data_IF_496048287902
#
_entry.id   IF_496048287902
#
_cell.length_a   1.000
_cell.length_b   1.000
_cell.length_c   1.000
_cell.angle_alpha   90.00
_cell.angle_beta   90.00
_cell.angle_gamma   90.00
#
_symmetry.space_group_name_H-M   'P 1'
#
loop_
_entity.id
_entity.type
_entity.pdbx_description
1 polymer ?
#
# COMPACT_ATOMS: atom_id res chain seq x y z
N UNK A 1 -70.37 -13.74 65.04
CA UNK A 1 -69.65 -14.74 65.15
C UNK A 1 -69.08 -15.68 63.98
N UNK A 2 -67.76 -15.79 63.51
CA UNK A 2 -66.93 -16.76 63.02
C UNK A 2 -65.93 -16.17 61.81
N UNK A 3 -64.34 -17.16 62.93
CA UNK A 3 -63.27 -17.29 62.49
C UNK A 3 -63.45 -18.11 61.55
N UNK A 4 -61.95 -18.17 60.80
CA UNK A 4 -61.54 -18.10 59.48
C UNK A 4 -61.31 -19.24 58.89
N UNK A 5 -60.45 -19.56 57.21
CA UNK A 5 -59.07 -20.17 57.19
C UNK A 5 -58.04 -19.40 56.74
N UNK A 6 -56.81 -20.28 57.16
CA UNK A 6 -55.60 -19.63 57.03
C UNK A 6 -54.99 -20.38 55.49
N UNK A 7 -54.06 -19.36 54.94
CA UNK A 7 -53.48 -19.76 53.60
C UNK A 7 -52.22 -19.75 53.64
N UNK A 8 -51.64 -20.80 54.04
CA UNK A 8 -50.04 -20.79 54.42
C UNK A 8 -49.24 -20.53 52.73
N UNK A 9 -48.14 -19.64 52.79
CA UNK A 9 -47.59 -19.10 51.96
C UNK A 9 -46.34 -19.58 51.86
N UNK A 10 -46.38 -19.96 50.27
CA UNK A 10 -44.90 -21.13 50.32
C UNK A 10 -44.01 -19.98 49.50
N UNK A 11 -42.90 -19.67 50.00
CA UNK A 11 -41.74 -18.82 49.47
C UNK A 11 -40.79 -19.72 48.79
N UNK A 12 -40.62 -19.88 47.26
CA UNK A 12 -40.08 -20.60 46.37
C UNK A 12 -38.95 -19.79 46.25
N UNK A 13 -37.50 -19.97 46.76
CA UNK A 13 -35.61 -19.40 46.35
C UNK A 13 -36.13 -19.18 45.15
N UNK A 14 -35.35 -18.53 44.44
CA UNK A 14 -34.97 -18.39 42.68
C UNK A 14 -33.78 -18.48 43.01
N UNK A 15 -32.58 -19.62 42.94
CA UNK A 15 -31.08 -19.46 42.87
C UNK A 15 -31.10 -18.28 41.73
N UNK A 16 -30.55 -17.76 41.63
CA UNK A 16 -30.04 -16.59 40.54
C UNK A 16 -28.55 -17.34 40.05
N UNK A 17 -28.22 -17.84 39.14
CA UNK A 17 -26.96 -18.03 38.69
C UNK A 17 -26.08 -16.88 38.14
N UNK A 18 -25.84 -16.06 38.81
CA UNK A 18 -24.73 -15.24 37.79
C UNK A 18 -23.72 -16.08 37.13
N UNK A 19 -23.72 -16.42 35.73
CA UNK A 19 -22.40 -16.65 34.71
C UNK A 19 -21.25 -15.32 34.96
N UNK A 20 -20.73 -15.82 35.56
CA UNK A 20 -19.36 -14.32 34.96
C UNK A 20 -18.96 -14.62 33.96
N UNK A 21 -18.74 -13.31 33.35
CA UNK A 21 -18.32 -13.15 31.77
C UNK A 21 -17.22 -13.36 31.84
N UNK A 22 -16.70 -13.79 30.50
CA UNK A 22 -14.88 -14.10 30.40
C UNK A 22 -14.20 -13.17 30.83
N UNK A 23 -13.29 -13.38 31.11
CA UNK A 23 -12.24 -12.71 31.21
C UNK A 23 -11.42 -12.10 30.05
N UNK A 24 -11.03 -10.64 30.28
CA UNK A 24 -10.65 -10.13 29.12
C UNK A 24 -9.46 -10.57 28.43
N UNK A 25 -10.13 -10.73 27.24
CA UNK A 25 -8.65 -10.93 26.34
C UNK A 25 -7.85 -9.61 26.11
N UNK A 26 -6.48 -9.72 26.31
CA UNK A 26 -5.64 -8.88 26.27
C UNK A 26 -5.75 -8.04 25.41
N UNK A 27 -5.68 -6.73 25.47
CA UNK A 27 -6.06 -6.08 24.66
C UNK A 27 -4.88 -5.72 23.51
N UNK A 28 -4.89 -6.28 21.98
CA UNK A 28 -3.63 -6.28 21.44
C UNK A 28 -2.21 -4.54 21.70
N UNK A 29 -3.36 -3.54 21.94
CA UNK A 29 -2.61 -2.60 22.17
C UNK A 29 -1.69 -2.32 23.40
N UNK A 30 -2.15 -3.07 24.49
CA UNK A 30 -1.20 -3.03 26.09
C UNK A 30 -1.04 -4.57 25.76
N UNK A 31 -0.43 -5.38 24.68
CA UNK A 31 0.49 -6.47 25.22
C UNK A 31 1.76 -5.85 24.02
N UNK A 32 1.88 -5.27 22.93
CA UNK A 32 2.57 -5.27 22.32
C UNK A 32 3.04 -3.51 21.53
N UNK A 33 2.20 -2.44 21.76
CA UNK A 33 2.43 -1.40 21.37
C UNK A 33 2.86 -0.49 22.26
N UNK A 34 1.89 -0.41 23.64
CA UNK A 34 1.84 0.71 24.70
C UNK A 34 3.37 0.12 26.00
N UNK A 35 3.82 -1.07 25.90
CA UNK A 35 4.95 -1.03 26.52
C UNK A 35 6.21 -0.51 25.79
N UNK A 36 6.72 -0.63 24.07
CA UNK A 36 7.18 -0.07 23.88
C UNK A 36 7.09 1.31 23.44
N UNK A 37 5.77 2.16 23.79
CA UNK A 37 5.82 3.50 23.72
C UNK A 37 6.07 3.86 24.63
N UNK A 38 5.80 3.67 25.86
CA UNK A 38 6.52 3.73 27.36
C UNK A 38 8.03 3.75 27.08
N UNK A 39 8.56 2.81 26.87
CA UNK A 39 10.39 2.56 27.13
C UNK A 39 10.84 3.44 26.31
N UNK A 40 10.34 3.90 25.11
CA UNK A 40 11.05 4.69 24.24
C UNK A 40 10.68 5.84 23.84
N UNK A 41 9.25 6.36 23.53
CA UNK A 41 8.78 7.53 23.40
C UNK A 41 8.34 8.22 24.13
N UNK A 42 7.72 7.94 25.40
CA UNK A 42 7.31 8.87 26.52
C UNK A 42 8.58 10.01 26.80
N UNK A 43 9.52 9.64 27.06
CA UNK A 43 10.05 10.81 27.45
C UNK A 43 10.07 11.72 26.24
N UNK A 44 10.10 12.14 25.23
CA UNK A 44 9.56 13.22 24.34
C UNK A 44 7.95 13.37 24.41
N UNK A 45 6.99 12.46 24.22
CA UNK A 45 5.73 12.29 23.77
C UNK A 45 4.87 11.50 25.35
N UNK A 46 5.48 12.35 26.45
CA UNK A 46 4.57 11.95 27.56
C UNK A 46 4.00 13.03 27.85
N UNK A 47 3.49 13.26 29.40
CA UNK A 47 2.61 14.69 30.10
C UNK A 47 3.29 15.18 30.45
N UNK A 48 4.93 15.36 30.77
CA UNK A 48 5.47 16.81 30.90
C UNK A 48 6.48 17.00 29.43
N UNK A 49 6.44 16.33 28.17
CA UNK A 49 7.22 16.86 27.02
C UNK A 49 6.15 15.70 25.90
N UNK A 50 5.64 17.32 25.06
CA UNK A 50 4.77 16.73 23.86
C UNK A 50 4.83 17.45 22.70
N UNK A 51 5.94 16.84 21.93
CA UNK A 51 7.15 16.99 21.30
C UNK A 51 5.74 16.88 19.93
N UNK A 52 5.88 17.83 19.12
CA UNK A 52 5.27 17.98 17.54
C UNK A 52 3.44 18.25 18.57
N UNK A 53 3.20 18.30 19.46
CA UNK A 53 2.15 18.33 20.02
C UNK A 53 1.39 16.70 20.16
N UNK A 54 2.14 15.51 20.15
CA UNK A 54 1.64 14.09 20.17
C UNK A 54 2.40 13.33 21.91
N UNK A 55 1.06 13.23 22.67
CA UNK A 55 1.34 12.69 23.89
C UNK A 55 0.99 11.60 24.30
N UNK A 56 1.10 10.59 23.84
CA UNK A 56 1.24 9.13 24.27
C UNK A 56 0.45 8.41 25.25
N UNK A 57 0.67 9.25 26.53
CA UNK A 57 -0.20 9.03 27.50
C UNK A 57 -1.28 9.16 28.10
N UNK A 58 -1.92 9.75 26.87
CA UNK A 58 -3.64 10.06 26.07
C UNK A 58 -3.85 8.73 25.91
N UNK A 59 -3.20 7.59 25.00
CA UNK A 59 -3.52 6.69 24.19
C UNK A 59 -3.71 5.16 25.76
N UNK A 60 -4.89 4.79 25.72
CA UNK A 60 -4.86 3.29 27.15
C UNK A 60 -5.33 2.58 26.31
N UNK A 61 -6.20 2.38 24.93
CA UNK A 61 -6.85 1.24 24.46
C UNK A 61 -6.36 1.23 23.21
N UNK A 62 -6.57 -0.31 22.34
CA UNK A 62 -6.99 -0.25 21.04
C UNK A 62 -7.57 0.59 20.31
N UNK A 63 -9.23 1.12 21.03
CA UNK A 63 -9.77 1.92 20.22
C UNK A 63 -9.26 3.44 20.26
N UNK A 64 -8.93 4.15 21.35
CA UNK A 64 -8.09 5.10 21.38
C UNK A 64 -7.27 5.53 20.10
N UNK A 65 -6.21 4.57 19.58
CA UNK A 65 -5.34 4.54 18.92
C UNK A 65 -6.10 3.89 17.53
N UNK A 66 -7.35 3.41 17.43
CA UNK A 66 -8.25 3.12 15.88
C UNK A 66 -8.87 4.13 15.83
N UNK A 67 -9.46 5.08 16.79
CA UNK A 67 -9.75 6.58 16.44
C UNK A 67 -8.77 7.90 15.73
N UNK A 68 -7.36 7.07 16.09
CA UNK A 68 -6.59 8.40 15.37
C UNK A 68 -5.69 7.85 13.99
N UNK A 69 -6.23 7.04 13.41
CA UNK A 69 -5.78 6.56 11.83
C UNK A 69 -4.11 7.44 11.31
N UNK A 70 -4.76 8.77 11.13
CA UNK A 70 -3.28 9.77 10.78
C UNK A 70 -2.27 9.41 11.44
N UNK A 71 -2.49 9.27 13.19
CA UNK A 71 -1.55 8.99 14.10
C UNK A 71 -0.62 7.98 13.57
N UNK A 72 -1.54 6.64 13.70
CA UNK A 72 -0.82 5.48 13.79
C UNK A 72 0.04 5.61 12.37
N UNK A 73 -0.16 6.33 10.96
CA UNK A 73 0.86 6.19 9.64
C UNK A 73 1.41 6.75 10.03
N UNK A 74 1.98 8.27 10.61
CA UNK A 74 2.41 8.78 10.79
C UNK A 74 3.46 8.26 11.97
N UNK A 75 3.36 7.48 12.48
CA UNK A 75 4.41 6.70 13.71
C UNK A 75 4.78 5.84 12.72
N UNK A 76 3.99 4.91 11.74
CA UNK A 76 4.84 4.00 11.41
C UNK A 76 5.84 4.82 10.12
N UNK A 77 5.61 5.72 9.49
CA UNK A 77 6.31 6.63 8.63
C UNK A 77 7.58 6.96 9.28
N UNK A 78 7.91 7.85 10.80
CA UNK A 78 8.92 8.18 11.57
C UNK A 78 9.85 6.69 11.51
N UNK A 79 9.10 5.94 11.93
CA UNK A 79 9.61 4.45 12.22
C UNK A 79 10.46 4.02 11.30
N UNK A 80 9.73 3.67 9.98
CA UNK A 80 10.29 3.23 8.95
C UNK A 80 11.22 4.05 8.34
N UNK A 81 11.48 5.31 8.50
CA UNK A 81 12.42 6.30 8.31
C UNK A 81 13.63 6.57 8.58
N UNK A 82 13.24 5.94 10.24
CA UNK A 82 14.33 6.23 10.98
C UNK A 82 14.75 7.74 11.45
N UNK A 83 13.63 8.54 11.49
CA UNK A 83 13.58 9.71 11.84
C UNK A 83 13.56 9.73 13.55
N UNK A 84 12.68 8.80 13.71
CA UNK A 84 12.66 8.61 15.28
C UNK A 84 13.38 7.06 15.72
N UNK A 85 13.99 7.18 16.55
CA UNK A 85 14.65 8.53 18.02
C UNK A 85 15.28 9.66 17.63
N UNK A 86 15.18 10.57 17.80
CA UNK A 86 15.88 12.02 17.42
C UNK A 86 17.70 12.08 17.51
N UNK A 87 18.49 12.44 16.52
CA UNK A 87 19.45 12.54 17.48
C UNK A 87 20.14 12.87 18.81
N UNK A 88 20.97 12.16 18.99
CA UNK A 88 21.23 11.85 20.37
C UNK A 88 20.24 11.45 21.32
N UNK A 89 19.39 10.78 21.02
CA UNK A 89 18.71 9.39 21.56
C UNK A 89 19.00 8.22 21.50
N UNK A 90 18.80 7.05 22.52
CA UNK A 90 19.35 5.36 22.06
C UNK A 90 18.79 5.24 20.64
N UNK A 91 19.38 4.57 19.80
CA UNK A 91 18.25 3.92 18.67
C UNK A 91 17.59 2.80 18.95
N UNK A 92 16.50 2.37 18.39
CA UNK A 92 15.76 1.09 18.95
C UNK A 92 16.56 -0.01 18.21
N UNK A 93 16.59 -1.04 18.96
CA UNK A 93 16.81 -2.06 18.09
C UNK A 93 15.93 -2.72 16.64
N UNK A 94 16.84 -3.06 15.72
CA UNK A 94 15.94 -3.29 14.64
C UNK A 94 14.74 -3.93 14.49
N UNK A 95 15.08 -5.43 15.29
CA UNK A 95 13.68 -6.55 15.78
C UNK A 95 13.05 -5.77 16.12
N UNK A 96 13.08 -4.66 17.39
CA UNK A 96 11.79 -3.91 18.39
C UNK A 96 11.39 -2.97 17.43
N UNK A 97 11.62 -2.39 16.57
CA UNK A 97 11.19 -1.38 15.56
C UNK A 97 10.41 -2.28 14.42
N UNK A 98 10.90 -3.14 14.19
CA UNK A 98 10.10 -3.94 13.10
C UNK A 98 8.89 -4.48 13.61
N UNK A 99 8.97 -5.41 14.72
CA UNK A 99 8.00 -5.63 15.75
C UNK A 99 6.90 -4.42 15.68
N UNK A 100 7.36 -3.10 16.67
CA UNK A 100 6.31 -1.88 16.57
C UNK A 100 5.26 -1.87 15.19
N UNK A 101 6.65 -1.63 14.11
CA UNK A 101 5.71 -1.30 12.76
C UNK A 101 4.73 -2.06 12.43
N UNK A 102 4.82 -3.73 12.80
CA UNK A 102 3.74 -4.62 12.09
C UNK A 102 2.79 -4.51 12.59
N UNK A 103 2.95 -4.24 14.53
CA UNK A 103 1.59 -4.08 15.61
C UNK A 103 1.07 -3.09 15.26
N UNK A 104 1.27 -2.17 14.77
CA UNK A 104 1.05 -0.38 13.98
C UNK A 104 0.25 -0.62 12.75
N UNK A 105 1.01 -1.22 11.60
CA UNK A 105 0.18 -1.62 10.54
C UNK A 105 -1.18 -2.60 10.74
N UNK A 106 -1.09 -3.44 11.33
CA UNK A 106 -2.39 -4.32 11.72
C UNK A 106 -3.15 -3.40 12.31
N UNK A 107 -3.35 -2.64 13.77
CA UNK A 107 -4.09 -1.29 13.96
C UNK A 107 -4.89 -0.56 12.92
N UNK A 108 -3.47 -0.10 12.03
CA UNK A 108 -3.98 0.85 10.94
C UNK A 108 -4.86 0.12 10.07
N UNK A 109 -4.95 -0.83 9.62
CA UNK A 109 -5.81 -1.67 9.04
C UNK A 109 -7.01 -2.06 9.11
N UNK A 110 -7.19 -2.16 10.78
CA UNK A 110 -7.81 -2.55 11.91
C UNK A 110 -8.80 -1.47 11.48
N UNK A 111 -8.51 -0.26 12.13
CA UNK A 111 -8.79 1.19 12.06
C UNK A 111 -9.47 1.95 11.00
N UNK A 112 -9.04 1.58 9.86
CA UNK A 112 -9.60 1.36 8.59
C UNK A 112 -10.32 0.69 7.62
N UNK A 113 -10.26 -0.57 8.35
CA UNK A 113 -11.51 -1.39 7.77
C UNK A 113 -12.65 -0.89 8.08
N UNK A 114 -12.97 -0.80 6.56
CA UNK A 114 -14.62 0.38 6.55
C UNK A 114 -14.43 1.50 5.85
N UNK A 115 -13.44 2.61 6.18
CA UNK A 115 -13.45 3.58 5.64
C UNK A 115 -13.16 3.20 4.00
N UNK A 116 -14.42 3.90 3.48
CA UNK A 116 -14.03 4.04 2.26
C UNK A 116 -12.70 4.58 1.70
N UNK A 117 -11.76 4.50 0.67
CA UNK A 117 -10.85 5.27 1.10
C UNK A 117 -11.10 6.17 -0.42
N UNK A 118 -10.50 7.31 0.08
CA UNK A 118 -11.20 8.38 -0.87
C UNK A 118 -10.41 8.38 -2.24
N UNK A 119 -11.29 8.57 -3.35
CA UNK A 119 -11.27 8.14 -4.83
C UNK A 119 -9.95 8.71 -4.65
N UNK A 120 -8.77 8.03 -5.33
CA UNK A 120 -7.77 8.41 -6.32
C UNK A 120 -7.99 9.35 -6.56
N UNK A 121 -7.65 10.65 -7.25
CA UNK A 121 -8.05 11.47 -8.62
C UNK A 121 -7.56 10.70 -9.63
N UNK A 122 -8.51 10.34 -10.90
CA UNK A 122 -7.53 10.18 -12.05
C UNK A 122 -6.96 10.43 -12.40
N UNK A 123 -5.27 10.12 -12.74
CA UNK A 123 -4.52 10.40 -13.21
C UNK A 123 -4.10 10.11 -14.56
N UNK A 124 -3.61 10.91 -15.77
CA UNK A 124 -2.83 10.62 -16.94
C UNK A 124 -1.61 9.55 -16.65
N UNK A 125 -1.70 8.79 -16.91
CA UNK A 125 -0.47 7.94 -16.91
C UNK A 125 0.92 8.76 -17.94
N UNK A 126 2.05 9.08 -16.73
CA UNK A 126 3.49 9.17 -17.65
C UNK A 126 4.07 8.13 -18.64
N UNK A 127 5.13 8.39 -18.78
CA UNK A 127 5.47 7.23 -20.36
C UNK A 127 6.11 6.14 -19.47
N UNK A 128 6.56 6.45 -18.26
CA UNK A 128 6.88 5.25 -17.55
C UNK A 128 5.93 4.45 -16.58
N UNK A 129 4.85 5.06 -16.90
CA UNK A 129 3.69 4.18 -15.89
C UNK A 129 2.64 3.52 -17.19
N UNK A 130 2.88 4.33 -18.57
CA UNK A 130 2.20 3.64 -19.62
C UNK A 130 2.96 2.33 -19.92
N UNK A 131 4.00 2.85 -19.65
CA UNK A 131 4.95 1.38 -20.45
C UNK A 131 4.94 0.33 -19.13
N UNK A 132 4.92 0.79 -17.86
CA UNK A 132 4.91 -0.52 -16.82
C UNK A 132 3.35 -1.07 -16.78
N UNK A 133 2.59 -0.58 -17.14
CA UNK A 133 1.33 -0.69 -16.93
C UNK A 133 0.70 -1.78 -18.18
N UNK A 134 1.27 -1.39 -19.17
CA UNK A 134 0.77 -2.26 -20.59
C UNK A 134 1.46 -3.43 -20.33
N UNK A 135 3.34 -3.25 -20.08
CA UNK A 135 3.90 -4.30 -19.58
C UNK A 135 3.31 -5.25 -18.72
N UNK A 136 2.61 -4.88 -17.53
CA UNK A 136 2.19 -5.87 -16.35
C UNK A 136 1.21 -6.69 -16.68
N UNK A 137 0.33 -5.54 -17.65
CA UNK A 137 -1.01 -6.22 -17.86
C UNK A 137 -1.28 -7.30 -19.01
N UNK A 138 -0.10 -7.73 -19.96
CA UNK A 138 0.24 -8.31 -21.05
C UNK A 138 1.09 -9.68 -20.47
N UNK A 139 2.35 -9.10 -19.30
CA UNK A 139 3.14 -9.97 -19.35
C UNK A 139 4.35 -9.70 -20.45
N UNK A 140 4.64 -8.64 -20.26
CA UNK A 140 5.70 -8.38 -21.54
C UNK A 140 6.65 -8.09 -20.72
N UNK A 141 8.14 -8.69 -21.03
CA UNK A 141 9.39 -8.87 -20.62
C UNK A 141 10.49 -7.00 -20.87
N UNK A 142 9.56 -7.15 -22.17
CA UNK A 142 10.37 -6.00 -23.23
C UNK A 142 9.78 -4.55 -22.53
N UNK A 143 10.53 -3.64 -23.10
CA UNK A 143 10.22 -2.19 -23.17
C UNK A 143 8.99 -2.17 -24.20
N UNK A 144 7.60 -1.25 -24.03
CA UNK A 144 7.04 -1.06 -24.91
C UNK A 144 7.65 -0.11 -25.95
N UNK A 145 8.39 1.14 -25.64
CA UNK A 145 8.91 2.05 -26.12
C UNK A 145 10.42 2.45 -25.50
N UNK A 146 11.10 3.24 -26.28
CA UNK A 146 12.66 3.64 -25.75
C UNK A 146 12.07 4.26 -24.77
N UNK A 147 12.92 4.58 -23.46
CA UNK A 147 12.95 5.00 -22.31
C UNK A 147 13.96 6.09 -22.08
N UNK A 148 14.52 6.94 -22.28
CA UNK A 148 15.85 7.24 -22.48
C UNK A 148 15.69 8.23 -20.96
N UNK A 149 14.84 8.23 -20.40
CA UNK A 149 14.70 8.96 -18.99
C UNK A 149 14.73 8.16 -18.27
N UNK A 150 15.15 6.69 -18.38
CA UNK A 150 16.04 6.28 -17.25
C UNK A 150 17.62 6.16 -17.22
N UNK A 151 18.10 7.57 -16.32
CA UNK A 151 19.11 7.92 -15.86
C UNK A 151 19.77 6.58 -15.34
N UNK A 152 19.51 6.09 -14.19
CA UNK A 152 20.01 4.91 -13.43
C UNK A 152 19.56 3.73 -13.46
N UNK A 153 19.59 2.68 -14.38
CA UNK A 153 19.09 1.26 -14.49
C UNK A 153 20.42 0.66 -13.61
N UNK A 154 19.88 -0.71 -13.13
CA UNK A 154 20.89 -1.44 -12.36
C UNK A 154 21.03 -2.38 -13.51
N UNK A 155 22.66 -2.35 -13.60
CA UNK A 155 22.87 -3.82 -14.63
C UNK A 155 23.04 -4.92 -14.39
N UNK A 156 23.60 -4.52 -12.95
CA UNK A 156 23.56 -6.10 -12.40
C UNK A 156 22.68 -6.62 -11.40
N UNK A 157 22.22 -7.65 -11.01
CA UNK A 157 21.05 -8.12 -10.01
C UNK A 157 21.60 -8.32 -8.41
N UNK A 158 21.90 -6.70 -8.01
CA UNK A 158 22.19 -7.00 -6.61
C UNK A 158 21.20 -7.01 -5.38
N UNK A 159 20.01 -6.64 -6.08
CA UNK A 159 18.88 -6.60 -5.33
C UNK A 159 17.68 -6.96 -5.08
N UNK A 160 18.20 -8.59 -5.44
CA UNK A 160 17.18 -9.70 -5.32
C UNK A 160 17.25 -10.87 -3.91
N UNK A 161 15.60 -11.57 -3.95
CA UNK A 161 15.92 -12.11 -2.78
C UNK A 161 17.25 -13.06 -2.80
N UNK A 162 17.84 -13.08 -1.59
CA UNK A 162 18.70 -14.50 -1.10
C UNK A 162 20.40 -13.29 -1.08
N UNK A 163 20.14 -12.13 -1.59
CA UNK A 163 21.70 -11.28 -1.41
C UNK A 163 21.28 -10.61 0.07
N UNK A 164 22.27 -11.03 0.95
CA UNK A 164 22.05 -10.58 2.55
C UNK A 164 23.18 -9.51 2.49
N UNK A 165 23.83 -9.08 1.71
CA UNK A 165 25.06 -8.05 1.48
C UNK A 165 25.17 -7.48 0.22
N UNK A 166 24.97 -6.14 0.72
CA UNK A 166 25.55 -5.22 -0.90
C UNK A 166 26.75 -5.12 -1.25
N UNK A 167 26.94 -5.45 -2.87
CA UNK A 167 28.06 -6.00 -3.09
C UNK A 167 29.00 -4.49 -3.06
N UNK A 168 30.78 -4.68 -2.78
CA UNK A 168 31.91 -3.93 -2.81
C UNK A 168 31.50 -2.51 -4.36
N UNK A 169 30.85 -3.31 -5.26
CA UNK A 169 30.78 -2.58 -6.77
C UNK A 169 29.25 -2.82 -7.48
N UNK A 170 28.52 -2.05 -8.08
CA UNK A 170 27.47 -2.15 -8.34
C UNK A 170 27.88 -1.55 -9.64
N UNK A 171 27.41 -1.95 -10.83
CA UNK A 171 27.22 -1.60 -12.34
C UNK A 171 26.31 -1.09 -12.37
N UNK A 172 26.25 0.30 -13.04
CA UNK A 172 24.74 0.71 -13.28
C UNK A 172 24.92 1.06 -14.99
N UNK A 173 23.62 1.19 -15.66
CA UNK A 173 23.44 1.67 -16.66
C UNK A 173 22.86 2.99 -17.11
N UNK A 174 22.88 3.77 -18.08
CA UNK A 174 21.98 4.58 -18.34
C UNK A 174 21.58 4.91 -19.86
N UNK A 175 20.68 4.41 -19.56
CA UNK A 175 19.68 4.35 -20.79
C UNK A 175 19.22 5.97 -21.51
N UNK A 176 19.72 6.99 -21.32
CA UNK A 176 19.70 8.04 -21.65
C UNK A 176 20.73 8.39 -23.10
N UNK A 177 21.96 7.61 -23.17
CA UNK A 177 23.05 7.81 -23.89
C UNK A 177 22.65 6.72 -24.96
N UNK A 178 22.38 5.86 -24.78
CA UNK A 178 22.10 4.33 -25.61
C UNK A 178 20.55 3.71 -25.00
N UNK A 179 19.75 4.26 -25.73
CA UNK A 179 18.53 4.12 -25.44
C UNK A 179 18.05 2.74 -25.55
N UNK A 180 17.99 1.72 -24.79
CA UNK A 180 16.74 0.30 -25.12
C UNK A 180 16.19 0.03 -26.16
N UNK A 181 16.34 -0.43 -27.33
CA UNK A 181 14.62 -0.65 -27.96
C UNK A 181 13.67 -0.59 -27.09
N UNK A 182 12.36 -0.45 -27.25
CA UNK A 182 11.23 -1.61 -26.77
C UNK A 182 10.95 -1.75 -27.85
N UNK A 183 9.81 -2.62 -27.92
CA UNK A 183 8.76 -3.20 -29.02
C UNK A 183 8.97 -2.83 -30.57
N UNK A 184 9.12 -3.40 -31.73
CA UNK A 184 9.51 -2.84 -32.83
C UNK A 184 8.17 -2.46 -33.42
N UNK A 185 8.64 -1.13 -34.17
CA UNK A 185 7.37 -0.05 -34.97
C UNK A 185 6.61 0.56 -34.22
N UNK A 186 6.70 0.53 -32.80
CA UNK A 186 6.16 1.20 -31.60
C UNK A 186 6.85 2.64 -31.58
N UNK A 187 5.62 3.66 -32.35
CA UNK A 187 6.07 5.06 -31.75
C UNK A 187 5.29 5.57 -30.20
N UNK A 188 6.19 6.11 -29.48
CA UNK A 188 5.68 6.73 -27.91
C UNK A 188 5.31 8.05 -28.19
N UNK A 189 4.49 8.16 -27.28
CA UNK A 189 3.71 9.91 -27.15
C UNK A 189 5.12 10.21 -26.69
N UNK A 190 4.91 11.90 -27.08
CA UNK A 190 5.72 12.85 -26.54
C UNK A 190 6.12 13.13 -25.04
N UNK A 191 7.18 13.20 -24.76
CA UNK A 191 8.00 13.40 -23.14
C UNK A 191 6.82 14.36 -22.33
N UNK A 192 6.11 14.41 -21.29
CA UNK A 192 5.91 15.32 -20.70
C UNK A 192 6.90 16.78 -20.56
N UNK A 193 6.76 18.07 -20.29
CA UNK A 193 7.66 18.50 -19.72
C UNK A 193 7.30 18.52 -18.15
N UNK A 194 8.44 18.25 -17.33
CA UNK A 194 8.76 18.73 -16.06
C UNK A 194 8.29 19.57 -15.78
N UNK A 195 7.09 19.59 -14.52
CA UNK A 195 6.31 20.47 -14.33
C UNK A 195 7.78 21.14 -13.25
N UNK A 196 7.36 22.54 -12.70
CA UNK A 196 7.96 23.62 -12.00
C UNK A 196 8.72 22.69 -11.28
N UNK A 197 8.09 21.58 -10.10
CA UNK A 197 7.98 20.89 -8.88
C UNK A 197 9.31 19.34 -9.53
N UNK A 198 9.45 19.05 -10.86
CA UNK A 198 10.38 18.04 -10.94
C UNK A 198 9.64 16.76 -11.50
N UNK A 199 8.35 16.79 -11.06
CA UNK A 199 7.85 15.58 -11.63
C UNK A 199 6.96 15.57 -12.60
N UNK A 200 6.77 14.26 -13.82
CA UNK A 200 6.14 14.63 -14.82
C UNK A 200 4.80 14.37 -14.73
N UNK A 201 4.49 14.11 -13.84
CA UNK A 201 2.75 13.77 -13.64
C UNK A 201 2.26 14.79 -12.79
N UNK A 202 1.18 15.66 -13.07
CA UNK A 202 0.04 16.41 -12.87
C UNK A 202 -1.22 15.74 -12.74
N UNK A 203 -0.99 15.79 -10.95
CA UNK A 203 -2.51 14.50 -10.55
C UNK A 203 -3.33 15.84 -10.43
N UNK A 204 -3.26 17.13 -11.01
CA UNK A 204 -4.25 18.19 -10.52
C UNK A 204 -5.09 18.79 -12.15
N UNK A 205 -4.40 18.04 -13.11
CA UNK A 205 -4.81 18.27 -14.46
C UNK A 205 -5.56 16.97 -15.34
N UNK A 206 -7.04 17.13 -14.92
CA UNK A 206 -8.05 16.19 -15.68
C UNK A 206 -8.25 16.58 -16.82
N UNK A 207 -7.62 17.15 -18.19
CA UNK A 207 -7.99 17.48 -18.97
C UNK A 207 -6.72 16.88 -19.79
N UNK A 208 -7.25 16.58 -21.09
CA UNK A 208 -6.51 15.44 -21.95
C UNK A 208 -6.78 16.63 -22.88
N UNK A 209 -5.81 16.86 -23.79
CA UNK A 209 -6.10 17.67 -25.22
C UNK A 209 -6.41 16.40 -26.68
N UNK A 210 -7.06 16.72 -27.55
CA UNK A 210 -8.02 15.78 -28.47
C UNK A 210 -6.51 15.15 -28.92
N UNK A 211 -5.39 16.31 -29.22
CA UNK A 211 -3.80 15.37 -29.58
C UNK A 211 -3.20 14.89 -29.28
N UNK A 212 -3.58 15.12 -27.79
CA UNK A 212 -3.18 13.21 -26.75
C UNK A 212 -3.66 12.64 -26.71
N UNK A 213 -4.80 12.69 -26.69
CA UNK A 213 -5.59 11.53 -27.00
C UNK A 213 -5.68 10.79 -28.27
N UNK A 214 -5.29 11.22 -29.40
CA UNK A 214 -4.73 10.72 -30.81
C UNK A 214 -3.63 9.90 -30.53
N UNK A 215 -2.71 11.00 -29.95
CA UNK A 215 -1.12 9.94 -29.51
C UNK A 215 -1.26 8.75 -29.02
N UNK A 216 -2.51 8.47 -27.64
CA UNK A 216 -2.36 7.64 -27.18
C UNK A 216 -3.28 6.48 -27.68
N UNK A 217 -3.91 6.59 -28.91
CA UNK A 217 -5.17 5.98 -29.22
C UNK A 217 -3.73 5.44 -30.58
N UNK A 218 -2.82 5.96 -30.89
CA UNK A 218 -1.60 5.82 -32.49
C UNK A 218 -0.92 4.43 -31.49
N UNK A 219 -0.38 5.23 -30.47
CA UNK A 219 0.24 4.23 -29.39
C UNK A 219 0.10 2.83 -29.30
N UNK A 220 -1.44 2.82 -28.81
CA UNK A 220 -2.03 1.37 -28.38
C UNK A 220 -2.60 0.56 -29.23
N UNK A 221 -2.62 1.08 -30.56
CA UNK A 221 -2.65 0.36 -31.93
C UNK A 221 -1.45 -0.04 -32.47
N UNK A 222 -0.26 0.60 -32.62
CA UNK A 222 0.89 0.65 -32.71
C UNK A 222 1.97 -0.49 -32.14
N UNK A 223 1.50 -0.52 -30.42
CA UNK A 223 1.71 -1.66 -29.88
C UNK A 223 1.37 -3.13 -30.47
N UNK A 224 -0.28 -3.05 -30.66
CA UNK A 224 -1.03 -4.71 -31.34
C UNK A 224 -0.54 -4.91 -32.27
N UNK A 225 -0.04 -3.82 -33.60
CA UNK A 225 0.73 -4.24 -34.39
C UNK A 225 1.93 -4.27 -34.60
N UNK A 226 2.75 -4.06 -33.63
CA UNK A 226 3.98 -4.72 -33.54
C UNK A 226 4.60 -6.01 -33.89
N UNK A 227 5.40 -6.60 -34.83
CA UNK A 227 5.78 -7.46 -35.02
C UNK A 227 6.35 -8.50 -33.77
N UNK A 228 6.96 -7.65 -32.68
CA UNK A 228 6.51 -8.29 -31.13
C UNK A 228 5.68 -8.44 -30.09
N UNK A 229 4.53 -7.92 -30.65
CA UNK A 229 3.54 -8.21 -29.90
C UNK A 229 2.72 -9.77 -30.26
N UNK A 230 3.59 -10.52 -29.74
CA UNK A 230 3.11 -11.73 -30.39
C UNK A 230 2.85 -12.93 -29.11
N UNK A 231 2.43 -14.09 -29.51
CA UNK A 231 2.78 -15.20 -28.37
C UNK A 231 3.49 -15.59 -27.61
N UNK A 232 5.39 -15.30 -28.12
CA UNK A 232 6.81 -15.85 -27.87
C UNK A 232 7.27 -14.69 -26.65
N UNK A 233 5.79 -13.24 -26.82
CA UNK A 233 6.56 -12.47 -25.57
C UNK A 233 5.09 -11.65 -24.72
N UNK A 234 4.23 -12.08 -25.50
CA UNK A 234 3.08 -11.39 -23.84
C UNK A 234 2.71 -12.65 -23.78
N UNK A 235 2.84 -12.81 -22.07
CA UNK A 235 2.43 -13.71 -21.27
C UNK A 235 0.99 -14.26 -20.77
N UNK A 236 0.01 -13.34 -21.41
CA UNK A 236 -1.19 -13.86 -21.23
C UNK A 236 -1.92 -13.71 -22.82
N UNK A 237 -1.24 -14.19 -23.52
CA UNK A 237 -1.75 -14.52 -25.01
C UNK A 237 -2.87 -15.45 -24.95
N UNK A 238 -3.02 -16.45 -24.47
CA UNK A 238 -3.68 -17.36 -24.07
C UNK A 238 -5.55 -16.99 -24.18
N UNK A 239 -4.91 -16.09 -22.41
CA UNK A 239 -6.32 -15.68 -22.13
C UNK A 239 -7.00 -14.44 -22.57
N UNK A 240 -6.31 -13.12 -23.41
CA UNK A 240 -6.77 -12.18 -24.20
C UNK A 240 -6.62 -12.28 -25.88
N UNK A 241 -5.93 -12.72 -26.14
CA UNK A 241 -5.81 -12.87 -27.96
C UNK A 241 -6.18 -14.40 -28.73
N UNK A 242 -5.72 -15.38 -28.22
CA UNK A 242 -6.41 -16.89 -28.82
C UNK A 242 -8.33 -16.79 -29.05
N UNK A 243 -8.50 -17.59 -30.05
CA UNK A 243 -9.66 -17.34 -31.23
C UNK A 243 -10.52 -18.62 -29.68
N UNK A 244 -11.47 -18.34 -29.24
CA UNK A 244 -12.64 -19.23 -28.33
C UNK A 244 -12.42 -20.73 -28.96
N UNK A 245 -12.41 -21.58 -28.79
CA UNK A 245 -12.70 -23.11 -29.55
C UNK A 245 -14.39 -22.95 -30.04
N UNK A 246 -14.83 -22.24 -29.47
CA UNK A 246 -16.52 -22.32 -30.14
C UNK A 246 -16.99 -21.01 -29.89
N UNK A 247 -17.37 -20.41 -31.39
CA UNK A 247 -17.72 -19.10 -31.63
C UNK A 247 -19.09 -18.98 -31.45
N UNK A 248 -20.34 -19.91 -31.27
CA UNK A 248 -21.91 -19.73 -31.19
C UNK A 248 -21.98 -19.06 -30.20
N UNK A 249 -21.30 -18.87 -29.24
CA UNK A 249 -21.96 -18.20 -27.80
C UNK A 249 -20.57 -17.25 -27.19
N UNK A 250 -20.11 -16.26 -28.36
CA UNK A 250 -19.52 -15.09 -27.78
C UNK A 250 -19.84 -13.86 -27.18
N UNK A 251 -21.00 -13.99 -26.87
CA UNK A 251 -22.06 -12.89 -25.89
C UNK A 251 -22.24 -13.21 -24.53
N UNK A 252 -21.64 -14.66 -24.31
CA UNK A 252 -21.56 -15.53 -22.85
C UNK A 252 -20.14 -14.87 -21.89
N UNK A 253 -19.59 -14.95 -22.81
CA UNK A 253 -17.90 -14.64 -22.71
C UNK A 253 -17.39 -13.63 -21.91
N UNK A 254 -17.98 -12.56 -21.40
CA UNK A 254 -17.66 -11.00 -21.35
C UNK A 254 -18.02 -10.82 -19.82
#
# INVERSE_FOLDING_TARGET
MRLPPIVASVCFALLCSTAMPPAWSAEPFQEHIQPLLQAHCAHCHGPDEANAEINFSTLRTTADLAQRPQLIEDLIKVLDSNEMPPEGEPPLKAGTRSHLIGALKKQLRAATSGIATAPVPMRRLNRFQYNNAVRDLFEIDLDIFALPEKLMTRHSRYLQSGITQMPKRVDVSCDASRPRAGLREVQPFPKDLRAAHGFDNQANQLSLSPLLLDAFLRLSVSILESPDFNESHVGRWERFFRAPENTDNLRQQV
#
